data_IF_490783985394
#
_entry.id   IF_490783985394
#
_cell.length_a   1.000
_cell.length_b   1.000
_cell.length_c   1.000
_cell.angle_alpha   90.00
_cell.angle_beta   90.00
_cell.angle_gamma   90.00
#
_symmetry.space_group_name_H-M   'P 1'
#
loop_
_entity.id
_entity.type
_entity.pdbx_description
1 polymer ?
#
# COMPACT_ATOMS: atom_id res chain seq x y z
N UNK A 1 21.02 -5.50 7.24
CA UNK A 1 20.31 -5.42 7.03
C UNK A 1 19.87 -3.63 6.40
N UNK A 2 20.06 -3.52 4.52
CA UNK A 2 19.65 -2.64 4.59
C UNK A 2 18.10 -2.01 3.76
N UNK A 3 17.75 -0.60 3.95
CA UNK A 3 16.38 -0.24 3.27
C UNK A 3 16.60 -0.17 1.62
N UNK A 4 16.32 -0.77 0.56
CA UNK A 4 16.93 -0.91 -0.50
C UNK A 4 15.83 0.34 -1.31
N UNK A 5 14.95 0.64 -0.08
CA UNK A 5 13.81 1.76 -0.89
C UNK A 5 14.21 2.83 -0.90
N UNK A 6 15.01 3.50 0.19
CA UNK A 6 15.32 4.59 0.90
C UNK A 6 16.85 4.32 0.14
N UNK A 7 17.72 3.74 -0.75
CA UNK A 7 18.15 3.47 -1.75
C UNK A 7 17.95 3.97 -3.13
N UNK A 8 17.30 3.53 -3.50
CA UNK A 8 16.73 3.40 -4.60
C UNK A 8 15.83 5.29 -5.15
N UNK A 9 15.21 5.61 -4.06
CA UNK A 9 14.58 6.56 -4.31
C UNK A 9 16.06 7.78 -3.84
N UNK A 10 16.76 7.66 -2.73
CA UNK A 10 18.12 8.61 -2.73
C UNK A 10 18.41 8.98 -4.33
N UNK A 11 19.09 7.58 -4.75
CA UNK A 11 19.76 7.26 -6.10
C UNK A 11 18.58 7.97 -6.99
N UNK A 12 17.68 7.64 -7.37
CA UNK A 12 17.02 8.25 -8.56
C UNK A 12 16.60 9.93 -8.66
N UNK A 13 16.45 10.40 -7.33
CA UNK A 13 15.87 12.27 -7.00
C UNK A 13 17.33 12.72 -7.29
N UNK A 14 18.95 12.02 -6.76
CA UNK A 14 20.10 12.80 -6.80
C UNK A 14 20.51 12.45 -8.31
N UNK A 15 20.19 11.61 -9.02
CA UNK A 15 20.76 11.43 -10.07
C UNK A 15 20.12 12.29 -11.20
N UNK A 16 18.67 11.99 -11.32
CA UNK A 16 17.61 12.34 -12.18
C UNK A 16 16.75 13.44 -11.71
N UNK A 17 17.27 14.61 -10.56
CA UNK A 17 16.37 15.22 -9.81
C UNK A 17 15.11 15.70 -10.27
N UNK A 18 14.14 14.40 -9.78
CA UNK A 18 13.27 14.26 -10.00
C UNK A 18 11.95 14.03 -8.13
N UNK A 19 10.85 14.06 -8.65
CA UNK A 19 9.94 14.45 -7.30
C UNK A 19 9.44 12.58 -7.70
N UNK A 20 9.51 11.86 -5.88
CA UNK A 20 9.17 10.50 -5.68
C UNK A 20 7.86 10.54 -5.61
N UNK A 21 7.00 10.16 -5.57
CA UNK A 21 5.91 9.90 -4.70
C UNK A 21 6.33 8.53 -3.87
N UNK A 22 6.31 7.88 -2.74
CA UNK A 22 6.55 6.52 -2.30
C UNK A 22 4.68 6.25 -1.74
N UNK A 23 4.37 5.20 -2.83
CA UNK A 23 2.90 4.88 -1.69
C UNK A 23 3.35 3.39 -1.08
N UNK A 24 3.09 2.80 0.13
CA UNK A 24 3.30 1.83 0.85
C UNK A 24 2.28 1.85 1.57
N UNK A 25 1.56 0.05 1.28
CA UNK A 25 0.68 -0.55 1.33
C UNK A 25 0.72 -1.98 2.15
N UNK A 26 2.01 -1.80 2.65
CA UNK A 26 2.44 -3.19 3.93
C UNK A 26 1.63 -2.59 4.86
N UNK A 27 0.85 -3.69 5.73
CA UNK A 27 0.22 -3.17 6.58
C UNK A 27 0.77 -2.50 7.82
N UNK A 28 2.55 -2.67 7.48
CA UNK A 28 2.90 -2.18 9.27
C UNK A 28 3.45 -0.89 8.49
N UNK A 29 3.59 0.47 9.30
CA UNK A 29 3.93 1.77 9.13
C UNK A 29 5.50 1.76 8.47
N UNK A 30 5.51 2.07 6.90
CA UNK A 30 6.80 2.14 6.30
C UNK A 30 7.72 3.36 6.85
N UNK A 31 7.82 3.18 8.49
CA UNK A 31 9.03 4.22 9.16
C UNK A 31 10.09 4.28 8.80
N UNK A 32 10.71 3.34 7.97
CA UNK A 32 12.09 3.83 7.74
C UNK A 32 12.32 4.65 6.57
N UNK A 33 11.24 4.87 5.44
CA UNK A 33 11.03 5.51 4.34
C UNK A 33 10.63 6.87 5.19
N UNK A 34 9.81 7.33 5.56
CA UNK A 34 9.39 8.01 6.36
C UNK A 34 10.46 8.89 6.85
N UNK A 35 11.00 8.03 8.23
CA UNK A 35 12.29 9.18 8.61
C UNK A 35 13.91 9.58 7.74
N UNK A 36 13.96 8.84 6.76
CA UNK A 36 15.24 8.99 5.24
C UNK A 36 14.67 10.35 5.25
N UNK A 37 12.89 10.91 4.64
CA UNK A 37 12.65 11.47 3.01
C UNK A 37 12.18 12.90 4.51
N UNK A 38 11.61 12.62 6.01
CA UNK A 38 10.66 13.20 6.94
C UNK A 38 11.42 14.92 6.49
N UNK A 39 12.01 15.07 6.33
CA UNK A 39 12.80 16.94 5.34
C UNK A 39 12.95 16.97 4.47
N UNK A 40 12.19 15.88 3.36
CA UNK A 40 12.94 16.40 1.67
C UNK A 40 11.38 16.21 1.50
N UNK A 41 11.45 17.52 0.50
CA UNK A 41 10.33 18.07 0.01
C UNK A 41 10.11 17.23 -1.63
N UNK A 42 10.92 16.92 -2.37
CA UNK A 42 11.69 15.82 -3.18
C UNK A 42 10.84 14.33 -3.27
N UNK A 43 10.50 14.11 -2.10
CA UNK A 43 9.83 12.78 -1.65
C UNK A 43 8.48 12.93 -0.93
N UNK A 44 7.38 12.93 -1.48
CA UNK A 44 6.28 12.88 -0.71
C UNK A 44 6.22 11.06 -0.26
N UNK A 45 5.98 10.71 0.69
CA UNK A 45 5.54 9.06 1.49
C UNK A 45 4.06 9.46 1.94
N UNK A 46 3.27 8.09 1.08
CA UNK A 46 2.32 7.95 1.93
C UNK A 46 2.08 6.18 2.09
N UNK A 47 1.59 6.21 3.22
CA UNK A 47 1.37 4.82 3.96
C UNK A 47 -0.20 4.84 4.65
N UNK A 48 -0.62 3.75 4.03
CA UNK A 48 -1.82 3.03 4.19
C UNK A 48 -1.72 1.86 5.33
N UNK A 49 -1.53 1.97 6.49
CA UNK A 49 -1.19 1.02 7.68
C UNK A 49 -1.84 0.65 9.00
N UNK A 50 -2.02 -0.76 9.40
CA UNK A 50 -2.64 -0.82 10.50
C UNK A 50 -2.14 0.60 11.88
N UNK A 51 -2.84 0.91 12.82
CA UNK A 51 -2.22 2.39 13.68
C UNK A 51 -1.79 1.67 14.76
N UNK A 52 -0.34 2.11 14.34
CA UNK A 52 0.57 2.28 15.66
C UNK A 52 0.15 1.84 17.03
N UNK A 53 -0.77 2.37 17.49
CA UNK A 53 -1.85 1.64 18.80
C UNK A 53 -1.21 0.12 19.29
N UNK A 54 -1.85 -0.92 17.61
CA UNK A 54 -2.05 -1.77 17.99
C UNK A 54 -0.94 -2.67 16.81
N UNK A 55 -0.30 -2.23 15.87
CA UNK A 55 0.54 -3.03 15.57
C UNK A 55 1.90 -2.32 15.50
N UNK A 56 3.39 -2.97 15.36
CA UNK A 56 4.66 -2.50 15.48
C UNK A 56 4.84 -1.55 14.08
N UNK A 57 5.54 -0.51 14.46
CA UNK A 57 6.37 -0.02 14.88
C UNK A 57 5.89 0.81 15.88
N UNK A 58 4.50 0.72 16.15
CA UNK A 58 4.01 2.14 17.11
C UNK A 58 3.72 3.52 16.42
N UNK A 59 4.51 3.42 15.61
CA UNK A 59 4.70 5.28 14.93
C UNK A 59 3.21 5.59 13.50
N UNK A 60 3.27 6.42 12.86
CA UNK A 60 2.39 6.50 11.69
C UNK A 60 1.17 7.06 12.04
N UNK A 61 1.80 8.38 13.23
CA UNK A 61 -0.21 9.12 13.59
C UNK A 61 0.03 10.17 12.28
N UNK A 62 -1.47 10.73 12.40
CA UNK A 62 -1.81 11.27 11.83
C UNK A 62 -1.24 12.86 11.55
N UNK A 63 -0.63 12.91 12.89
CA UNK A 63 -0.04 14.43 12.90
C UNK A 63 1.92 14.42 12.87
N UNK A 64 1.88 13.14 11.96
CA UNK A 64 3.76 12.86 11.53
C UNK A 64 3.58 13.28 10.25
N UNK A 65 3.61 14.66 10.13
CA UNK A 65 3.57 14.88 8.97
C UNK A 65 5.03 15.63 8.16
N UNK A 66 6.61 15.35 8.12
CA UNK A 66 7.35 15.65 7.96
C UNK A 66 7.62 16.70 9.24
N UNK A 67 9.24 17.73 8.82
CA UNK A 67 9.80 18.40 9.34
C UNK A 67 10.27 19.56 8.30
N UNK A 68 10.20 20.42 8.87
CA UNK A 68 11.31 21.70 8.22
C UNK A 68 10.89 22.03 6.42
N UNK A 69 11.57 21.89 5.70
CA UNK A 69 11.38 22.06 4.32
C UNK A 69 10.35 20.25 3.35
N UNK A 70 10.47 19.59 4.35
CA UNK A 70 9.84 18.09 4.26
C UNK A 70 8.64 18.39 5.05
N UNK A 71 8.03 19.51 5.87
CA UNK A 71 6.35 19.48 6.08
C UNK A 71 5.76 19.55 5.12
N UNK A 72 4.26 18.64 5.19
CA UNK A 72 3.66 18.63 4.42
C UNK A 72 3.61 17.62 3.19
N UNK A 73 5.03 16.72 3.20
CA UNK A 73 5.56 15.52 2.16
C UNK A 73 5.32 14.61 2.87
N UNK A 74 4.84 13.95 4.05
CA UNK A 74 4.77 12.69 4.65
C UNK A 74 3.09 12.88 5.38
N UNK A 75 2.54 11.75 4.51
CA UNK A 75 1.03 11.18 4.79
C UNK A 75 1.22 9.85 5.81
N UNK A 76 0.70 10.05 6.40
CA UNK A 76 0.25 8.51 6.98
C UNK A 76 -1.87 8.16 7.26
N UNK A 77 -1.81 7.47 6.71
CA UNK A 77 -3.92 6.64 7.37
C UNK A 77 -3.57 5.84 7.72
N UNK A 78 -3.13 5.89 9.43
CA UNK A 78 -3.25 4.62 10.15
C UNK A 78 -5.10 4.37 10.17
N UNK A 79 -5.06 2.85 9.44
CA UNK A 79 -6.52 2.19 9.48
C UNK A 79 -6.68 1.25 10.92
N UNK A 80 -7.92 0.85 11.23
CA UNK A 80 -8.58 0.54 12.42
C UNK A 80 -8.23 -1.06 12.02
N UNK A 81 -8.17 -2.14 13.17
CA UNK A 81 -8.47 -3.54 12.80
C UNK A 81 -9.54 -3.84 11.98
N UNK A 82 -9.56 -5.14 11.29
CA UNK A 82 -10.39 -5.36 10.90
C UNK A 82 -10.36 -4.19 9.55
N UNK A 83 -10.02 -3.54 9.53
CA UNK A 83 -10.46 -2.86 7.91
C UNK A 83 -10.36 -4.12 6.68
N UNK A 84 -11.24 -4.11 5.94
CA UNK A 84 -11.49 -5.09 4.49
C UNK A 84 -11.42 -3.98 2.95
N UNK A 85 -11.53 -4.95 2.20
CA UNK A 85 -11.28 -4.75 1.40
C UNK A 85 -12.33 -3.08 0.70
N UNK A 86 -13.38 -3.12 1.45
CA UNK A 86 -13.78 -1.89 0.74
C UNK A 86 -13.70 -0.27 1.60
N UNK A 87 -13.36 -0.36 2.72
CA UNK A 87 -12.84 0.54 3.86
C UNK A 87 -11.22 0.96 3.41
N UNK A 88 -10.39 0.22 2.70
CA UNK A 88 -9.34 0.07 2.78
C UNK A 88 -9.00 1.03 0.95
N UNK A 89 -10.13 0.03 0.08
CA UNK A 89 -9.51 1.08 -1.16
C UNK A 89 -10.63 2.27 -1.41
N UNK A 90 -11.84 2.26 -0.50
CA UNK A 90 -12.23 3.63 -0.57
C UNK A 90 -11.57 4.76 0.33
N UNK A 91 -10.76 4.64 1.30
CA UNK A 91 -9.35 5.29 1.79
C UNK A 91 -8.53 5.92 0.83
N UNK A 92 -8.66 4.80 0.01
CA UNK A 92 -7.14 4.54 -1.10
C UNK A 92 -7.51 5.79 -2.10
N UNK A 93 -8.93 5.93 -2.74
CA UNK A 93 -9.24 6.42 -3.66
C UNK A 93 -9.30 8.24 -2.98
N UNK A 94 -9.73 8.20 -1.38
CA UNK A 94 -10.23 9.72 -1.02
C UNK A 94 -8.95 10.10 -1.14
N UNK A 95 -7.33 9.10 -0.49
CA UNK A 95 -5.92 10.20 -0.03
C UNK A 95 -5.62 9.96 -1.97
N UNK A 96 -4.84 9.25 -2.59
CA UNK A 96 -4.08 9.39 -3.18
C UNK A 96 -4.67 10.29 -4.60
N UNK A 97 -5.34 10.22 -5.62
CA UNK A 97 -5.63 10.70 -6.87
C UNK A 97 -5.30 12.60 -6.33
N UNK A 98 -5.98 12.91 -5.49
CA UNK A 98 -6.07 14.83 -4.68
C UNK A 98 -3.97 14.84 -4.57
N UNK A 99 -3.99 14.14 -4.09
CA UNK A 99 -2.15 14.26 -3.14
C UNK A 99 -1.56 14.33 -4.55
N UNK A 100 -2.02 13.11 -5.22
CA UNK A 100 -0.87 12.95 -6.62
C UNK A 100 -1.18 14.32 -7.67
N UNK A 101 -2.24 14.69 -7.87
CA UNK A 101 -2.66 15.67 -8.62
C UNK A 101 -1.79 17.35 -8.09
N UNK A 102 -1.98 17.42 -6.30
CA UNK A 102 -1.34 18.38 -6.25
C UNK A 102 0.75 18.20 -5.77
N UNK A 103 0.57 17.30 -5.86
CA UNK A 103 2.48 17.03 -5.68
C UNK A 103 3.10 16.75 -7.02
N UNK A 104 2.33 16.33 -8.32
CA UNK A 104 2.52 16.45 -9.23
C UNK A 104 3.92 15.29 -9.60
N UNK A 105 4.16 14.24 -9.21
CA UNK A 105 5.42 13.29 -9.10
C UNK A 105 5.58 12.88 -10.24
N UNK A 106 7.23 12.77 -10.61
CA UNK A 106 7.83 12.58 -11.77
C UNK A 106 8.18 11.15 -11.57
N UNK A 107 7.72 10.34 -10.65
CA UNK A 107 8.44 9.19 -10.33
C UNK A 107 7.36 8.13 -8.79
N UNK A 108 6.38 7.16 -9.58
CA UNK A 108 5.59 6.66 -8.34
C UNK A 108 6.19 5.74 -8.19
N UNK A 109 7.16 5.19 -7.26
CA UNK A 109 7.63 4.19 -6.05
C UNK A 109 6.11 3.44 -5.24
N UNK A 110 5.54 1.77 -5.27
CA UNK A 110 4.93 1.61 -5.00
C UNK A 110 5.66 0.17 -3.82
N UNK A 111 5.26 0.29 -2.89
CA UNK A 111 5.52 -1.17 -1.84
C UNK A 111 4.27 -2.10 -1.95
N UNK A 112 4.26 -3.49 -2.09
CA UNK A 112 3.21 -3.72 -2.23
C UNK A 112 3.39 -5.05 -0.76
N UNK A 113 3.61 -5.14 0.05
CA UNK A 113 3.45 -5.76 1.14
C UNK A 113 1.76 -6.41 0.55
N UNK A 114 2.03 -7.95 1.33
CA UNK A 114 0.56 -8.81 1.48
C UNK A 114 0.03 -9.25 2.68
N UNK A 115 1.09 -8.77 3.79
CA UNK A 115 0.52 -8.99 4.97
C UNK A 115 -1.02 -8.38 5.70
N UNK A 116 -1.49 -7.29 4.74
CA UNK A 116 -2.83 -7.15 5.60
C UNK A 116 -3.70 -8.30 4.73
N UNK A 117 -3.36 -9.21 4.29
CA UNK A 117 -4.42 -10.22 4.06
C UNK A 117 -4.91 -11.22 5.10
N UNK A 118 -6.10 -11.50 5.27
CA UNK A 118 -6.66 -12.22 6.77
C UNK A 118 -6.53 -13.77 6.50
N UNK A 119 -5.06 -14.15 6.30
CA UNK A 119 -4.55 -15.36 6.10
C UNK A 119 -3.21 -14.75 6.71
N UNK A 120 -2.62 -13.55 6.76
CA UNK A 120 -1.61 -13.34 7.75
C UNK A 120 -1.60 -13.12 9.14
N UNK A 121 -1.08 -13.51 10.21
CA UNK A 121 -1.19 -13.68 11.74
C UNK A 121 -0.38 -12.71 11.81
N UNK A 122 0.62 -12.02 11.26
CA UNK A 122 1.26 -10.52 11.80
C UNK A 122 0.18 -9.42 12.17
N UNK A 123 -0.89 -9.43 11.34
CA UNK A 123 -1.61 -8.23 11.53
C UNK A 123 -3.09 -8.57 11.73
N UNK A 124 -3.74 -7.53 11.90
CA UNK A 124 -5.26 -7.64 12.48
C UNK A 124 -6.23 -7.10 10.89
N UNK A 125 -5.35 -6.63 10.37
CA UNK A 125 -6.41 -6.16 8.65
C UNK A 125 -6.81 -7.57 8.03
N UNK A 126 -8.27 -7.44 7.03
CA UNK A 126 -8.83 -8.37 7.10
C UNK A 126 -9.18 -7.94 5.32
N UNK A 127 -8.07 -7.82 4.64
CA UNK A 127 -8.15 -7.50 3.26
C UNK A 127 -7.96 -9.13 2.06
N UNK A 128 -8.82 -8.58 1.30
CA UNK A 128 -8.68 -10.29 0.20
C UNK A 128 -7.87 -10.01 -1.03
N UNK A 129 -7.36 -10.69 -1.78
CA UNK A 129 -6.79 -10.75 -2.66
C UNK A 129 -7.85 -9.95 -3.89
N UNK A 130 -8.63 -9.53 -3.96
CA UNK A 130 -9.41 -8.59 -4.79
C UNK A 130 -9.02 -7.00 -4.51
N UNK A 131 -8.52 -6.60 -3.02
CA UNK A 131 -7.91 -5.51 -2.81
C UNK A 131 -6.56 -5.68 -3.57
N UNK A 132 -5.94 -7.13 -3.45
CA UNK A 132 -4.51 -7.08 -3.89
C UNK A 132 -4.62 -6.48 -5.53
N UNK A 133 -5.45 -6.96 -6.30
CA UNK A 133 -5.77 -6.77 -7.29
C UNK A 133 -6.18 -5.45 -7.61
N UNK A 134 -6.72 -4.42 -7.24
CA UNK A 134 -7.29 -3.30 -6.93
C UNK A 134 -6.38 -2.41 -6.86
N UNK A 135 -5.61 -2.18 -5.53
CA UNK A 135 -4.54 -1.64 -5.33
C UNK A 135 -3.29 -1.33 -6.65
N UNK A 136 -2.73 -2.48 -7.44
CA UNK A 136 -1.62 -1.85 -8.29
C UNK A 136 -2.49 -1.70 -9.41
N UNK A 137 -3.96 -1.55 -10.07
CA UNK A 137 -4.47 -1.27 -10.99
C UNK A 137 -4.62 0.40 -10.46
N UNK A 138 -4.50 0.53 -9.39
CA UNK A 138 -5.44 2.29 -9.09
C UNK A 138 -3.45 2.69 -9.06
N UNK A 139 -2.42 2.06 -8.89
CA UNK A 139 -1.42 3.14 -8.86
C UNK A 139 -0.97 3.05 -9.94
N UNK A 140 -1.14 2.26 -10.85
CA UNK A 140 -1.00 1.72 -12.48
C UNK A 140 -1.43 3.06 -13.25
N UNK A 141 -2.71 2.90 -12.93
CA UNK A 141 -3.65 4.12 -13.42
C UNK A 141 -2.96 5.86 -12.94
N UNK A 142 -2.34 5.56 -11.50
CA UNK A 142 -1.65 7.09 -11.06
C UNK A 142 -0.40 7.56 -11.90
N UNK A 143 0.66 6.40 -12.75
CA UNK A 143 1.56 7.07 -12.64
C UNK A 143 1.29 7.11 -14.18
N UNK A 144 0.48 6.67 -15.05
CA UNK A 144 0.10 7.16 -16.23
C UNK A 144 -0.18 7.98 -16.30
N UNK A 145 -0.98 8.90 -15.61
CA UNK A 145 -1.90 9.74 -15.74
C UNK A 145 -0.73 11.04 -14.94
N UNK A 146 0.09 10.65 -14.35
CA UNK A 146 0.64 11.90 -13.87
C UNK A 146 1.81 12.19 -13.67
N UNK A 147 2.82 10.60 -13.75
CA UNK A 147 4.04 10.30 -14.19
C UNK A 147 4.45 9.53 -15.79
N UNK A 148 3.88 10.12 -16.46
CA UNK A 148 4.42 9.34 -17.84
C UNK A 148 4.19 7.95 -18.03
N UNK A 149 3.52 7.31 -17.08
CA UNK A 149 4.07 5.60 -16.87
C UNK A 149 5.09 4.99 -16.16
N UNK A 150 5.62 6.53 -15.43
CA UNK A 150 7.25 6.00 -14.76
C UNK A 150 6.42 5.08 -13.28
N UNK A 151 6.51 4.00 -13.08
CA UNK A 151 6.56 3.39 -11.63
C UNK A 151 7.26 2.20 -11.44
N UNK A 152 7.68 2.39 -10.41
CA UNK A 152 8.38 1.13 -9.95
C UNK A 152 7.45 0.63 -8.28
N UNK A 153 7.68 -0.85 -8.83
CA UNK A 153 7.05 -2.04 -7.97
C UNK A 153 7.40 -2.69 -7.25
N UNK A 154 7.54 -2.82 -5.73
CA UNK A 154 8.66 -3.76 -5.19
C UNK A 154 7.65 -4.51 -4.13
N UNK A 155 8.19 -5.73 -3.70
CA UNK A 155 7.40 -6.40 -2.95
C UNK A 155 6.97 -5.38 -1.11
N UNK A 156 7.36 -6.56 -0.36
CA UNK A 156 7.04 -6.17 0.81
C UNK A 156 6.91 -7.19 1.94
N UNK A 157 6.34 -6.83 3.54
CA UNK A 157 6.13 -7.87 4.68
C UNK A 157 4.91 -8.94 3.53
N UNK A 158 4.47 -10.25 4.13
CA UNK A 158 3.67 -10.66 3.32
C UNK A 158 4.49 -12.70 3.83
N UNK A 159 3.07 -12.73 4.78
CA UNK A 159 4.16 -14.33 5.74
C UNK A 159 3.30 -16.04 5.34
N UNK A 160 2.73 -15.76 4.64
CA UNK A 160 1.50 -16.71 4.61
C UNK A 160 2.25 -16.69 2.31
N UNK A 161 3.29 -17.30 2.17
CA UNK A 161 4.35 -17.34 0.85
C UNK A 161 2.95 -18.32 -0.10
N UNK A 162 2.52 -19.52 0.18
CA UNK A 162 1.59 -20.20 -0.30
C UNK A 162 0.19 -19.82 -0.85
N UNK A 163 -0.60 -19.82 0.09
CA UNK A 163 -1.62 -18.79 0.19
C UNK A 163 -1.87 -17.48 -0.34
N UNK A 164 -1.06 -16.82 -0.15
CA UNK A 164 -1.03 -15.06 -0.03
C UNK A 164 -0.17 -14.31 -1.26
N UNK A 165 0.85 -14.36 -0.88
CA UNK A 165 1.73 -13.87 -1.67
C UNK A 165 2.29 -14.16 -3.13
N UNK A 166 2.00 -15.69 -3.27
CA UNK A 166 1.88 -15.92 -4.92
C UNK A 166 0.82 -15.34 -5.86
N UNK A 167 0.04 -15.15 -4.92
CA UNK A 167 -1.50 -14.83 -5.55
C UNK A 167 -1.55 -13.30 -5.98
N UNK A 168 -0.89 -12.63 -4.66
CA UNK A 168 -1.33 -11.33 -5.08
C UNK A 168 0.01 -10.58 -5.94
N UNK A 169 1.17 -11.09 -5.77
CA UNK A 169 2.39 -10.59 -6.50
C UNK A 169 2.14 -11.04 -7.28
N UNK A 170 1.37 -12.48 -8.04
CA UNK A 170 1.20 -12.52 -9.64
C UNK A 170 0.58 -11.39 -10.65
N UNK A 171 -0.63 -10.78 -9.37
CA UNK A 171 -1.89 -9.77 -10.22
C UNK A 171 -1.23 -8.60 -9.94
N UNK A 172 0.02 -8.13 -9.23
CA UNK A 172 0.67 -6.66 -9.48
C UNK A 172 1.67 -7.27 -10.68
N UNK A 173 2.18 -8.08 -10.76
CA UNK A 173 3.04 -8.35 -12.09
C UNK A 173 2.25 -8.47 -13.20
N UNK A 174 1.26 -9.02 -13.04
CA UNK A 174 0.41 -9.08 -14.54
C UNK A 174 -0.02 -7.61 -14.57
N UNK A 175 -0.58 -6.85 -14.03
CA UNK A 175 -1.08 -5.50 -13.93
C UNK A 175 0.11 -4.60 -14.79
N UNK A 176 1.62 -4.72 -14.22
CA UNK A 176 2.42 -3.95 -14.75
C UNK A 176 2.78 -4.49 -16.05
N UNK A 177 2.49 -5.73 -16.44
CA UNK A 177 3.28 -5.92 -17.26
C UNK A 177 1.74 -6.31 -18.60
N UNK A 178 0.76 -5.49 -18.40
CA UNK A 178 -0.60 -5.90 -19.12
C UNK A 178 -0.81 -6.71 -19.76
N UNK A 179 -0.80 -8.02 -18.42
CA UNK A 179 -1.37 -9.58 -18.74
C UNK A 179 -2.49 -9.40 -18.62
N UNK A 180 -3.40 -10.61 -18.61
CA UNK A 180 -4.44 -11.39 -18.19
C UNK A 180 -4.13 -12.11 -17.37
N UNK A 181 -4.10 -12.89 -16.55
CA UNK A 181 -3.86 -13.87 -15.74
C UNK A 181 -5.16 -14.97 -15.32
N UNK A 182 -5.12 -15.97 -15.87
CA UNK A 182 -6.59 -17.20 -15.75
C UNK A 182 -6.86 -17.11 -14.00
N UNK A 183 -7.91 -17.04 -13.64
CA UNK A 183 -8.73 -17.05 -11.89
C UNK A 183 -7.95 -18.65 -11.37
N UNK A 184 -7.98 -19.39 -11.94
CA UNK A 184 -7.51 -20.72 -12.11
C UNK A 184 -6.41 -21.13 -11.73
N UNK A 185 -5.59 -21.18 -10.71
CA UNK A 185 -4.43 -22.01 -10.20
C UNK A 185 -3.74 -23.02 -11.19
N UNK A 186 -2.82 -23.14 -11.64
CA UNK A 186 -2.57 -24.50 -12.60
C UNK A 186 -2.00 -25.58 -11.85
N UNK A 187 -2.70 -26.30 -11.91
CA UNK A 187 -2.18 -27.88 -11.02
C UNK A 187 -1.18 -28.32 -10.70
N UNK A 188 -0.34 -28.07 -11.86
CA UNK A 188 1.45 -28.29 -11.72
C UNK A 188 1.93 -27.53 -10.56
N UNK A 189 1.56 -25.82 -10.23
CA UNK A 189 2.26 -25.16 -9.00
C UNK A 189 1.41 -26.03 -7.85
N UNK A 190 0.32 -26.06 -7.88
CA UNK A 190 -0.20 -26.80 -6.68
C UNK A 190 0.30 -28.13 -5.98
N UNK A 191 0.40 -28.84 -7.37
CA UNK A 191 1.13 -30.52 -6.58
C UNK A 191 2.54 -30.32 -6.41
N UNK A 192 3.25 -28.99 -6.97
CA UNK A 192 4.46 -28.79 -6.45
C UNK A 192 4.89 -28.21 -4.86
N UNK A 193 4.22 -27.05 -4.96
CA UNK A 193 4.36 -26.50 -3.42
C UNK A 193 3.26 -26.85 -2.62
N UNK A 194 2.18 -27.90 -2.80
CA UNK A 194 1.18 -28.30 -1.82
C UNK A 194 2.29 -28.88 -0.34
N UNK A 195 3.57 -29.63 -0.79
CA UNK A 195 4.18 -29.85 -0.17
C UNK A 195 5.46 -29.12 1.10
N UNK A 196 5.12 -28.23 0.47
CA UNK A 196 5.77 -27.07 1.48
C UNK A 196 4.94 -26.25 2.40
N UNK A 197 3.64 -26.17 1.69
CA UNK A 197 2.59 -25.33 2.38
C UNK A 197 1.86 -26.26 3.43
N UNK A 198 1.72 -25.75 5.02
CA UNK A 198 1.26 -26.65 6.11
C UNK A 198 -0.20 -26.79 5.91
N UNK A 199 -0.74 -25.91 4.85
CA UNK A 199 -2.33 -25.54 4.77
C UNK A 199 -2.93 -25.87 3.36
N UNK A 200 -4.16 -26.40 2.85
CA UNK A 200 -4.37 -26.49 1.62
C UNK A 200 -3.72 -25.62 0.78
N UNK A 201 -3.53 -25.31 -0.23
CA UNK A 201 -3.33 -24.32 -1.60
C UNK A 201 -5.04 -24.45 -1.94
N UNK A 202 -4.66 -22.95 -2.44
CA UNK A 202 -6.07 -22.30 -3.08
C UNK A 202 -6.01 -22.72 -4.65
N UNK A 203 -7.37 -23.17 -4.88
CA UNK A 203 -7.81 -23.31 -6.25
C UNK A 203 -7.94 -22.91 -7.35
N UNK A 204 -8.27 -21.67 -6.98
CA UNK A 204 -8.69 -19.92 -7.53
C UNK A 204 -7.52 -18.95 -7.00
N UNK A 205 -7.36 -18.03 -7.85
CA UNK A 205 -6.41 -16.87 -7.58
C UNK A 205 -7.47 -15.91 -6.67
N UNK A 206 -9.29 -15.76 -6.35
CA UNK A 206 -9.42 -14.78 -5.59
C UNK A 206 -10.00 -16.00 -4.47
N UNK A 207 -9.89 -15.05 -3.37
CA UNK A 207 -10.49 -15.43 -1.77
C UNK A 207 -12.07 -16.10 -2.56
N UNK A 208 -12.85 -16.89 -1.26
CA UNK A 208 -14.18 -17.57 -1.30
C UNK A 208 -14.62 -15.95 -0.53
N UNK A 209 -15.76 -15.33 -1.01
CA UNK A 209 -16.44 -14.87 -0.35
C UNK A 209 -17.54 -14.83 1.47
N UNK A 210 -17.00 -16.35 1.14
CA UNK A 210 -17.66 -16.96 2.67
C UNK A 210 -16.56 -16.49 3.92
N UNK A 211 -15.70 -15.72 3.51
CA UNK A 211 -14.44 -15.51 4.63
C UNK A 211 -14.70 -13.77 4.71
N UNK A 212 -15.83 -13.26 4.30
CA UNK A 212 -16.00 -11.87 4.67
C UNK A 212 -17.19 -11.93 4.91
N UNK A 213 -17.85 -12.91 5.83
CA UNK A 213 -19.38 -13.06 6.54
C UNK A 213 -19.64 -11.71 7.63
N UNK A 214 -18.45 -11.63 8.10
CA UNK A 214 -18.94 -10.64 9.75
C UNK A 214 -17.32 -9.81 10.02
N UNK A 215 -17.30 -8.97 9.76
CA UNK A 215 -16.28 -8.25 10.24
C UNK A 215 -16.67 -7.07 11.37
N UNK A 216 -16.87 -7.67 12.60
CA UNK A 216 -17.21 -6.65 13.81
C UNK A 216 -17.08 -5.05 13.85
N UNK A 217 -18.58 -4.58 13.92
CA UNK A 217 -17.99 -2.87 13.97
C UNK A 217 -17.71 -2.48 12.41
N UNK A 218 -17.76 -3.32 11.36
CA UNK A 218 -17.56 -2.54 10.00
C UNK A 218 -17.88 -1.66 9.74
N UNK A 219 -19.15 -0.95 9.72
CA UNK A 219 -19.19 0.13 9.49
C UNK A 219 -18.65 1.67 10.35
N UNK A 220 -18.66 1.07 11.65
CA UNK A 220 -17.82 2.35 12.44
C UNK A 220 -16.17 2.30 12.21
N UNK A 221 -15.70 1.17 12.01
CA UNK A 221 -14.54 1.13 11.30
C UNK A 221 -14.17 2.03 10.20
N UNK A 222 -14.92 1.98 9.26
CA UNK A 222 -15.06 2.11 7.94
C UNK A 222 -15.32 3.86 8.08
N UNK A 223 -16.43 4.13 8.54
CA UNK A 223 -16.41 5.47 8.79
C UNK A 223 -15.33 6.22 9.69
N UNK A 224 -14.34 5.86 10.48
CA UNK A 224 -12.90 6.55 11.29
C UNK A 224 -12.12 6.17 10.56
N UNK A 225 -11.76 5.12 9.71
CA UNK A 225 -11.04 5.07 8.43
C UNK A 225 -11.12 6.15 7.46
N UNK A 226 -12.11 6.42 7.13
CA UNK A 226 -12.70 7.18 5.97
C UNK A 226 -12.35 8.70 6.87
N UNK A 227 -12.62 9.20 7.78
CA UNK A 227 -12.54 10.42 8.51
C UNK A 227 -10.92 10.74 8.90
N UNK A 228 -10.28 9.76 9.19
CA UNK A 228 -8.87 9.33 8.98
C UNK A 228 -7.86 9.87 7.42
N UNK A 229 -8.87 9.24 6.80
CA UNK A 229 -8.27 9.96 4.98
C UNK A 229 -8.74 10.40 4.71
N UNK A 230 -9.67 11.94 4.84
CA UNK A 230 -10.11 12.82 4.54
C UNK A 230 -8.99 13.97 5.28
N UNK A 231 -9.16 13.72 6.82
CA UNK A 231 -8.23 14.45 7.51
C UNK A 231 -6.71 14.68 7.06
N UNK A 232 -6.30 13.88 6.85
CA UNK A 232 -4.94 13.17 6.03
C UNK A 232 -4.76 14.47 4.56
N UNK A 233 -5.76 14.08 4.08
CA UNK A 233 -5.63 14.50 2.81
C UNK A 233 -5.80 16.33 3.00
N UNK A 234 -6.92 16.28 4.00
CA UNK A 234 -7.39 17.87 3.78
C UNK A 234 -5.91 18.93 4.76
N UNK A 235 -5.22 17.91 5.66
CA UNK A 235 -4.32 18.77 6.16
C UNK A 235 -2.90 18.98 5.11
N UNK A 236 -3.07 17.82 4.19
CA UNK A 236 -1.92 17.78 3.08
C UNK A 236 -1.50 19.15 2.31
N UNK A 237 -2.98 18.98 1.36
CA UNK A 237 -3.41 19.90 0.42
C UNK A 237 -3.82 21.43 1.03
N UNK A 238 -3.62 21.59 2.36
CA UNK A 238 -3.57 23.06 3.08
C UNK A 238 -2.24 23.53 2.79
N UNK A 239 -1.45 22.63 2.96
CA UNK A 239 0.66 22.54 3.39
C UNK A 239 1.38 22.69 1.79
N UNK A 240 0.34 22.02 1.40
CA UNK A 240 1.11 21.58 -0.58
C UNK A 240 0.39 23.10 -1.26
N UNK A 241 -0.70 23.29 -1.17
CA UNK A 241 -1.17 24.53 -1.95
C UNK A 241 -0.74 26.18 -1.62
N UNK A 242 0.35 25.87 -0.33
CA UNK A 242 0.51 27.34 0.31
C UNK A 242 1.97 27.91 0.33
N UNK A 243 2.44 26.83 -1.38
CA UNK A 243 3.81 27.08 -1.76
C UNK A 243 3.85 26.78 -3.40
N UNK A 244 2.78 26.35 -3.45
CA UNK A 244 2.67 26.76 -5.19
C UNK A 244 2.33 28.19 -5.59
#
# INVERSE_FOLDING_TARGET
IYNDINVAIRFLCRKYHIRVLYIDTDAHHGDGVQWEFYQDPNVLTVSFHETGRFLFPGTGWLNERGKKEGYGYCVNVPLEPFTDDASFLECFREVLPPLVEAYQPDLIISQNGCDAHFYDSLTHLNLSINAYQEIPRLVHQLAHGFSGGKWLALGGGGYDPFRVVARAWVLLWAEAAGLNVSERIPQSWQKQWQRESPFPLPQTLFDSPEFFLSVPHRQEIAEKNLRTARQAVQDTLIILNKYI
#
